data_IF_395810012769
#
_entry.id   IF_395810012769
#
_cell.length_a   1.000
_cell.length_b   1.000
_cell.length_c   1.000
_cell.angle_alpha   90.00
_cell.angle_beta   90.00
_cell.angle_gamma   90.00
#
_symmetry.space_group_name_H-M   'P 1'
#
loop_
_entity.id
_entity.type
_entity.pdbx_description
1 polymer ?
#
# COMPACT_ATOMS: atom_id res chain seq x y z
N UNK A 1 -21.30 -6.20 -36.92
CA UNK A 1 -21.29 -5.07 -35.79
C UNK A 1 -20.33 -5.49 -35.10
N UNK A 2 -19.98 -4.29 -34.57
CA UNK A 2 -18.54 -4.33 -33.72
C UNK A 2 -18.23 -3.77 -32.21
N UNK A 3 -18.54 -4.74 -31.18
CA UNK A 3 -19.44 -4.30 -30.29
C UNK A 3 -17.87 -3.07 -29.74
N UNK A 4 -17.48 -2.22 -29.65
CA UNK A 4 -16.66 -0.83 -28.94
C UNK A 4 -17.20 -1.20 -28.00
N UNK A 5 -16.32 -2.22 -26.22
CA UNK A 5 -16.05 -1.82 -25.30
C UNK A 5 -15.88 -0.92 -24.82
N UNK A 6 -17.09 -0.13 -24.49
CA UNK A 6 -16.97 1.16 -23.91
C UNK A 6 -16.10 1.00 -22.38
N UNK A 7 -15.01 1.44 -22.00
CA UNK A 7 -14.31 1.44 -21.04
C UNK A 7 -15.10 2.59 -20.18
N UNK A 8 -14.90 2.05 -19.05
CA UNK A 8 -15.58 3.51 -18.24
C UNK A 8 -14.38 4.39 -18.31
N UNK A 9 -14.64 5.74 -18.83
CA UNK A 9 -13.72 6.98 -18.32
C UNK A 9 -14.07 7.18 -16.58
N UNK A 10 -12.74 7.10 -16.00
CA UNK A 10 -12.66 7.21 -14.21
C UNK A 10 -12.72 8.70 -14.60
N UNK A 11 -13.61 8.80 -12.88
CA UNK A 11 -13.67 10.29 -12.88
C UNK A 11 -12.51 10.42 -12.10
N UNK A 12 -12.10 12.19 -12.45
CA UNK A 12 -11.00 12.95 -11.68
C UNK A 12 -10.99 12.24 -10.00
N UNK A 13 -12.43 12.56 -9.04
CA UNK A 13 -12.30 12.37 -8.02
C UNK A 13 -12.18 10.57 -7.77
N UNK A 14 -12.07 9.65 -8.55
CA UNK A 14 -12.08 8.17 -8.41
C UNK A 14 -10.39 7.82 -8.69
N UNK A 15 -9.92 8.31 -9.60
CA UNK A 15 -8.68 8.79 -10.00
C UNK A 15 -7.56 8.98 -8.76
N UNK A 16 -7.84 10.41 -7.64
CA UNK A 16 -7.75 10.83 -6.40
C UNK A 16 -7.74 10.17 -5.92
N UNK A 17 -9.24 9.20 -5.54
CA UNK A 17 -9.10 8.10 -5.02
C UNK A 17 -7.74 6.92 -4.77
N UNK A 18 -8.10 6.77 -6.09
CA UNK A 18 -6.90 5.45 -6.30
C UNK A 18 -5.57 5.94 -6.27
N UNK A 19 -5.59 7.34 -6.15
CA UNK A 19 -3.72 7.32 -5.78
C UNK A 19 -3.26 8.10 -4.19
N UNK A 20 -4.82 8.46 -3.54
CA UNK A 20 -5.05 7.74 -1.72
C UNK A 20 -4.71 6.59 -1.42
N UNK A 21 -5.47 5.98 -1.89
CA UNK A 21 -5.43 4.04 -1.43
C UNK A 21 -4.22 3.66 -1.56
N UNK A 22 -3.44 4.19 -3.37
CA UNK A 22 -1.77 3.96 -3.43
C UNK A 22 -0.99 4.10 -2.73
N UNK A 23 -1.17 5.26 -2.11
CA UNK A 23 -0.18 6.16 -1.09
C UNK A 23 -0.49 5.29 0.34
N UNK A 24 -1.54 5.11 0.79
CA UNK A 24 -1.74 4.53 2.12
C UNK A 24 -1.27 3.23 1.82
N UNK A 25 -0.83 2.58 0.55
CA UNK A 25 -0.76 0.67 1.18
C UNK A 25 1.08 1.29 1.09
N UNK A 26 1.56 2.52 0.05
CA UNK A 26 3.08 2.36 0.11
C UNK A 26 3.67 2.65 2.00
N UNK A 27 2.87 3.75 2.40
CA UNK A 27 3.16 3.94 3.59
C UNK A 27 3.03 2.45 4.70
N UNK A 28 2.49 1.42 4.69
CA UNK A 28 2.55 0.57 4.68
C UNK A 28 3.85 -0.45 4.95
N UNK A 29 3.90 -0.09 3.74
CA UNK A 29 5.05 -0.93 3.14
C UNK A 29 6.80 -0.26 4.00
N UNK A 30 6.12 1.04 3.66
CA UNK A 30 7.54 2.08 4.33
C UNK A 30 7.80 1.94 5.77
N UNK A 31 6.86 1.53 6.55
CA UNK A 31 6.82 1.26 8.03
C UNK A 31 7.10 -0.01 8.56
N UNK A 32 7.65 -0.84 7.43
CA UNK A 32 8.57 -1.79 7.71
C UNK A 32 10.14 -1.69 7.49
N UNK A 33 10.20 -1.45 6.38
CA UNK A 33 11.71 -0.92 5.89
C UNK A 33 12.09 0.32 6.38
N UNK A 34 11.56 1.73 6.75
CA UNK A 34 12.31 2.52 7.19
C UNK A 34 12.95 2.42 8.03
N UNK A 35 13.91 3.59 8.77
CA UNK A 35 15.05 3.66 9.80
C UNK A 35 14.12 3.76 11.15
N UNK A 36 12.92 4.53 11.14
CA UNK A 36 11.79 5.47 11.79
C UNK A 36 10.33 5.06 11.33
N UNK A 37 10.04 4.02 11.72
CA UNK A 37 8.47 3.00 11.53
C UNK A 37 7.44 4.26 12.14
N UNK A 38 7.65 4.36 13.41
CA UNK A 38 7.30 5.25 13.78
C UNK A 38 6.88 6.69 13.49
N UNK A 39 7.71 7.17 12.65
CA UNK A 39 7.64 8.40 11.76
C UNK A 39 6.48 8.40 10.69
N UNK A 40 7.02 7.41 9.97
CA UNK A 40 6.40 6.96 8.74
C UNK A 40 4.30 6.09 9.20
N UNK A 41 4.35 6.17 10.40
CA UNK A 41 2.79 5.54 10.70
C UNK A 41 2.23 6.92 11.27
N UNK A 42 3.08 7.55 11.89
CA UNK A 42 2.64 9.17 12.51
C UNK A 42 2.42 10.18 11.04
N UNK A 43 3.02 10.16 10.05
CA UNK A 43 2.87 10.46 8.98
C UNK A 43 1.59 10.45 8.30
N UNK A 44 1.11 8.72 8.30
CA UNK A 44 -0.08 8.19 7.83
C UNK A 44 -0.89 8.47 8.43
N UNK A 45 -1.44 8.30 9.69
CA UNK A 45 -2.15 9.15 10.30
C UNK A 45 -3.14 10.57 10.48
N UNK A 46 -1.33 11.12 10.21
CA UNK A 46 -1.88 12.82 10.03
C UNK A 46 -2.68 13.10 8.54
N UNK A 47 -2.53 12.21 7.88
CA UNK A 47 -2.72 12.56 6.44
C UNK A 47 -4.45 11.63 5.95
N UNK A 48 -4.21 10.26 6.47
CA UNK A 48 -5.63 9.59 6.43
C UNK A 48 -6.24 8.79 7.88
N UNK A 49 -6.02 9.42 8.89
CA UNK A 49 -6.60 9.60 10.39
C UNK A 49 -8.18 9.63 10.11
N UNK A 50 -9.06 8.41 10.44
CA UNK A 50 -10.28 8.10 10.25
C UNK A 50 -10.40 8.01 8.96
N UNK A 51 -9.74 7.42 8.12
CA UNK A 51 -10.28 6.61 6.26
C UNK A 51 -10.01 5.35 6.63
N UNK A 52 -11.42 4.64 6.91
CA UNK A 52 -11.72 2.84 6.93
C UNK A 52 -10.24 2.61 6.01
N UNK A 53 -10.77 2.70 4.41
CA UNK A 53 -10.41 2.16 2.84
C UNK A 53 -8.80 2.58 3.22
N UNK A 54 -8.45 3.53 3.40
CA UNK A 54 -6.76 4.03 3.31
C UNK A 54 -5.72 3.40 4.74
N UNK A 55 -6.35 2.37 6.01
CA UNK A 55 -6.38 1.73 6.71
C UNK A 55 -6.42 0.34 6.34
N UNK A 56 -7.02 0.20 5.84
CA UNK A 56 -7.27 -1.48 5.08
C UNK A 56 -5.85 -1.42 4.20
N UNK A 57 -5.42 -0.30 3.68
CA UNK A 57 -4.75 -0.18 2.55
C UNK A 57 -3.04 -0.47 2.80
N UNK A 58 -3.59 0.42 3.95
CA UNK A 58 -1.74 0.21 4.96
C UNK A 58 -1.35 -1.22 5.43
N UNK A 59 -2.59 -1.49 5.93
CA UNK A 59 -2.38 -3.08 6.77
C UNK A 59 -1.83 -4.10 5.48
N UNK A 60 -2.75 -4.02 4.14
CA UNK A 60 -2.03 -4.80 3.00
C UNK A 60 -0.78 -4.49 2.92
N UNK A 61 -0.11 -3.10 2.92
CA UNK A 61 1.14 -3.01 2.67
C UNK A 61 1.91 -3.29 3.96
N UNK A 62 1.96 -3.30 4.76
CA UNK A 62 2.42 -3.81 6.43
C UNK A 62 2.72 -5.76 6.13
N UNK A 63 1.64 -6.12 6.00
CA UNK A 63 1.48 -7.58 5.55
C UNK A 63 2.26 -7.80 4.54
N UNK A 64 2.32 -7.46 3.07
CA UNK A 64 3.16 -7.53 2.42
C UNK A 64 4.69 -7.77 2.64
N UNK A 65 4.85 -6.67 2.89
CA UNK A 65 6.60 -6.47 3.32
C UNK A 65 6.53 -7.22 4.40
N UNK A 66 6.19 -7.24 5.28
CA UNK A 66 6.51 -8.53 6.12
C UNK A 66 6.69 -9.98 5.41
N UNK A 67 5.74 -10.17 4.73
CA UNK A 67 5.84 -11.70 4.14
C UNK A 67 7.31 -11.92 2.71
N UNK A 68 7.59 -10.60 2.58
CA UNK A 68 8.35 -9.81 1.26
C UNK A 68 10.05 -10.45 2.48
N UNK A 69 10.39 -9.72 3.53
CA UNK A 69 10.93 -9.80 4.68
C UNK A 69 11.57 -11.25 4.36
N UNK A 70 10.55 -12.16 5.53
CA UNK A 70 10.79 -13.36 5.68
C UNK A 70 10.74 -14.63 4.61
N UNK A 71 9.97 -14.19 3.65
CA UNK A 71 10.85 -15.05 2.51
C UNK A 71 12.47 -14.62 1.92
N UNK A 72 12.93 -13.53 2.09
CA UNK A 72 14.25 -12.91 2.00
C UNK A 72 15.23 -13.74 2.86
N UNK A 73 15.20 -14.20 4.45
CA UNK A 73 15.07 -14.50 5.62
C UNK A 73 15.48 -15.76 5.24
N UNK A 74 14.49 -16.87 4.76
CA UNK A 74 14.17 -18.39 4.73
C UNK A 74 15.47 -18.25 3.31
N UNK A 75 15.36 -17.87 2.13
CA UNK A 75 16.13 -18.14 1.20
C UNK A 75 17.97 -17.79 1.59
N UNK A 76 17.78 -16.47 2.65
CA UNK A 76 19.76 -17.09 2.42
C UNK A 76 20.34 -18.48 3.85
N UNK A 77 19.16 -18.37 4.24
CA UNK A 77 19.19 -19.69 5.32
C UNK A 77 19.56 -20.72 4.73
N UNK A 78 19.07 -21.00 3.36
CA UNK A 78 18.87 -22.16 2.38
C UNK A 78 20.13 -22.43 1.82
N UNK A 79 21.03 -20.95 1.67
CA UNK A 79 22.47 -20.25 1.06
C UNK A 79 23.49 -20.57 2.14
N UNK A 80 23.50 -20.93 3.61
CA UNK A 80 24.68 -21.15 4.36
C UNK A 80 24.58 -22.36 5.07
#
# INVERSE_FOLDING_TARGET
MKNKTKHPVKTAAELDRQADLHLAFQYGQDSITDINPLRVKLDFYDKFGGDIEAEAEYDKGVKLEIAKKEAKIKNKSNLS
#
